data_IF_864627434471
#
_entry.id   IF_864627434471
#
_cell.length_a   1.000
_cell.length_b   1.000
_cell.length_c   1.000
_cell.angle_alpha   90.00
_cell.angle_beta   90.00
_cell.angle_gamma   90.00
#
_symmetry.space_group_name_H-M   'P 1'
#
loop_
_entity.id
_entity.type
_entity.pdbx_description
1 polymer ?
#
# COMPACT_ATOMS: atom_id res chain seq x y z
N UNK A 1 -47.08 4.58 -12.72
CA UNK A 1 -45.79 3.21 -12.43
C UNK A 1 -44.45 3.91 -11.75
N UNK A 2 -44.40 4.29 -10.39
CA UNK A 2 -43.32 4.71 -9.97
C UNK A 2 -42.50 3.77 -10.09
N UNK A 3 -41.13 3.49 -10.65
CA UNK A 3 -39.72 2.78 -10.47
C UNK A 3 -38.94 2.88 -9.53
N UNK A 4 -39.19 2.09 -8.60
CA UNK A 4 -38.38 2.25 -7.25
C UNK A 4 -37.27 1.65 -7.53
N UNK A 5 -36.61 2.61 -7.79
CA UNK A 5 -35.09 2.42 -7.49
C UNK A 5 -34.07 2.11 -6.56
N UNK A 6 -34.52 0.62 -6.51
CA UNK A 6 -33.83 -0.56 -5.44
C UNK A 6 -32.52 -0.24 -5.54
N UNK A 7 -31.45 0.49 -5.98
CA UNK A 7 -29.85 1.00 -5.82
C UNK A 7 -29.81 2.36 -4.74
N UNK A 8 -29.97 1.50 -3.40
CA UNK A 8 -29.66 2.79 -2.21
C UNK A 8 -28.19 3.25 -2.55
N UNK A 9 -28.07 4.66 -1.95
CA UNK A 9 -26.62 4.78 -2.22
C UNK A 9 -25.91 4.02 -1.17
N UNK A 10 -25.01 3.40 -1.65
CA UNK A 10 -24.24 2.98 -0.70
C UNK A 10 -23.87 3.60 0.42
N UNK A 11 -23.75 3.38 1.29
CA UNK A 11 -23.13 3.79 2.77
C UNK A 11 -22.09 2.72 3.58
N UNK A 12 -21.64 3.33 4.62
CA UNK A 12 -20.68 2.40 5.44
C UNK A 12 -21.11 1.60 6.39
N UNK A 13 -22.85 1.80 6.83
CA UNK A 13 -23.25 0.55 6.82
C UNK A 13 -23.45 -0.77 6.41
N UNK A 14 -23.30 -0.33 4.86
CA UNK A 14 -23.94 -1.22 3.61
C UNK A 14 -22.20 -2.20 4.00
N UNK A 15 -21.01 -1.33 3.48
CA UNK A 15 -19.41 -1.91 3.53
C UNK A 15 -19.42 -2.28 4.85
N UNK A 16 -19.93 -2.12 5.81
CA UNK A 16 -19.51 -3.09 7.12
C UNK A 16 -19.91 -4.09 6.93
N UNK A 17 -21.12 -4.34 6.47
CA UNK A 17 -22.16 -5.58 6.45
C UNK A 17 -21.37 -6.18 5.01
N UNK A 18 -20.95 -5.88 4.45
CA UNK A 18 -20.27 -6.45 3.01
C UNK A 18 -19.15 -7.20 3.27
N UNK A 19 -18.26 -6.62 4.37
CA UNK A 19 -16.98 -6.51 4.63
C UNK A 19 -17.07 -8.19 6.11
N UNK A 20 -18.01 -8.20 6.39
CA UNK A 20 -18.33 -9.10 7.68
C UNK A 20 -18.83 -10.04 7.17
N UNK A 21 -19.29 -10.60 5.72
CA UNK A 21 -19.87 -11.55 5.09
C UNK A 21 -19.03 -11.95 4.05
N UNK A 22 -17.74 -11.54 3.87
CA UNK A 22 -17.07 -11.56 2.74
C UNK A 22 -16.38 -12.71 3.08
N UNK A 23 -16.04 -13.38 1.86
CA UNK A 23 -14.80 -15.12 1.72
C UNK A 23 -13.27 -14.28 2.14
N UNK A 24 -13.45 -13.13 1.50
CA UNK A 24 -11.83 -12.52 1.53
C UNK A 24 -11.51 -12.01 2.96
N UNK A 25 -11.80 -12.49 3.85
CA UNK A 25 -11.63 -12.22 5.02
C UNK A 25 -10.42 -12.51 5.54
N UNK A 26 -9.82 -11.52 6.92
CA UNK A 26 -8.35 -11.52 7.25
C UNK A 26 -7.91 -12.83 7.79
N UNK A 27 -6.82 -13.03 7.81
CA UNK A 27 -6.30 -14.69 8.24
C UNK A 27 -6.37 -13.82 9.71
N UNK A 28 -6.75 -15.43 10.46
CA UNK A 28 -6.47 -15.52 11.60
C UNK A 28 -5.08 -15.65 12.47
N UNK A 29 -4.63 -14.85 13.52
CA UNK A 29 -3.26 -15.28 13.89
C UNK A 29 -2.92 -16.99 14.01
N UNK A 30 -3.27 -17.86 14.52
CA UNK A 30 -3.55 -18.68 14.31
C UNK A 30 -3.31 -19.80 13.04
N UNK A 31 -4.04 -19.38 12.09
CA UNK A 31 -3.57 -19.65 10.48
C UNK A 31 -2.51 -19.23 10.05
N UNK A 32 -2.00 -17.96 10.25
CA UNK A 32 -0.85 -17.41 9.91
C UNK A 32 0.41 -18.65 11.07
N UNK A 33 0.16 -18.80 12.04
CA UNK A 33 0.80 -19.64 12.54
C UNK A 33 0.98 -21.05 12.39
N UNK A 34 -0.21 -21.75 11.65
CA UNK A 34 -0.24 -22.77 10.91
C UNK A 34 0.58 -23.10 9.54
N UNK A 35 0.24 -21.88 9.09
CA UNK A 35 1.28 -21.49 8.07
C UNK A 35 2.59 -21.79 7.88
N UNK A 36 3.14 -21.08 9.07
CA UNK A 36 4.54 -21.16 9.12
C UNK A 36 5.14 -22.41 9.46
N UNK A 37 4.33 -23.01 10.16
CA UNK A 37 5.02 -24.55 10.65
C UNK A 37 4.81 -25.46 9.73
N UNK A 38 3.85 -25.26 8.76
CA UNK A 38 3.65 -26.34 7.43
C UNK A 38 4.59 -26.36 6.52
N UNK A 39 5.29 -27.73 6.17
CA UNK A 39 5.88 -27.18 4.95
C UNK A 39 5.40 -26.56 3.70
N UNK A 40 6.15 -26.35 3.08
CA UNK A 40 5.72 -25.44 1.52
C UNK A 40 4.77 -25.54 0.52
N UNK A 41 4.35 -27.00 0.32
CA UNK A 41 3.26 -27.95 -0.22
C UNK A 41 1.81 -27.92 1.09
N UNK A 42 2.16 -27.87 1.83
CA UNK A 42 0.74 -27.82 2.85
C UNK A 42 0.77 -26.59 3.23
N UNK A 43 1.44 -25.45 2.74
CA UNK A 43 1.13 -24.38 3.78
C UNK A 43 0.18 -23.62 2.41
N UNK A 44 0.87 -24.20 0.72
CA UNK A 44 -0.19 -24.21 -0.04
C UNK A 44 -1.70 -24.36 0.14
N UNK A 45 -1.96 -25.67 0.45
CA UNK A 45 -3.15 -25.94 0.41
C UNK A 45 -4.18 -26.01 1.75
N UNK A 46 -3.53 -25.29 2.65
CA UNK A 46 -4.06 -24.88 3.86
C UNK A 46 -4.25 -23.22 3.19
N UNK A 47 -3.47 -22.43 2.46
CA UNK A 47 -3.38 -20.80 1.83
C UNK A 47 -5.50 -21.25 1.49
N UNK A 48 -5.33 -22.28 0.71
CA UNK A 48 -6.41 -23.07 -0.08
C UNK A 48 -7.29 -22.93 0.75
N UNK A 49 -7.56 -23.75 2.10
CA UNK A 49 -8.51 -24.10 2.68
C UNK A 49 -9.35 -22.41 3.74
N UNK A 50 -8.38 -21.50 3.13
CA UNK A 50 -8.63 -20.16 4.15
C UNK A 50 -9.39 -19.38 3.21
N UNK A 51 -9.62 -19.70 2.35
CA UNK A 51 -10.33 -18.84 1.52
C UNK A 51 -9.36 -17.78 -0.27
N UNK A 52 -8.29 -18.47 -0.23
CA UNK A 52 -7.37 -18.11 -1.24
C UNK A 52 -7.83 -18.79 -2.73
N UNK A 53 -7.19 -18.49 -4.01
CA UNK A 53 -7.79 -19.67 -5.26
C UNK A 53 -6.63 -20.53 -4.64
N UNK A 54 -6.70 -21.58 -5.55
CA UNK A 54 -5.66 -22.69 -5.05
C UNK A 54 -4.45 -22.49 -6.83
N UNK A 55 -3.51 -23.08 -5.99
CA UNK A 55 -2.35 -22.61 -6.83
C UNK A 55 -2.50 -23.91 -8.37
N UNK A 56 -3.14 -23.44 -9.17
CA UNK A 56 -3.06 -24.34 -10.63
C UNK A 56 -1.97 -24.12 -11.77
N UNK A 57 -2.00 -25.05 -12.68
CA UNK A 57 -0.85 -25.27 -13.47
C UNK A 57 -0.43 -23.88 -14.35
N UNK A 58 0.48 -22.99 -14.83
CA UNK A 58 1.21 -22.21 -14.59
C UNK A 58 1.04 -20.93 -13.36
N UNK A 59 0.53 -20.67 -12.49
CA UNK A 59 0.38 -19.68 -11.61
C UNK A 59 1.39 -20.41 -10.26
N UNK A 60 1.75 -19.60 -9.59
CA UNK A 60 2.69 -19.62 -8.46
C UNK A 60 1.84 -19.14 -7.27
N UNK A 61 1.70 -19.41 -6.05
CA UNK A 61 1.59 -18.67 -4.90
C UNK A 61 1.65 -17.40 -4.92
N UNK A 62 2.97 -16.64 -5.34
CA UNK A 62 2.88 -15.06 -5.38
C UNK A 62 1.65 -14.41 -6.44
N UNK A 63 1.39 -15.36 -7.39
CA UNK A 63 0.43 -14.91 -8.66
C UNK A 63 -1.08 -14.76 -7.55
N UNK A 64 -1.37 -16.38 -6.85
CA UNK A 64 -2.79 -16.05 -5.88
C UNK A 64 -2.23 -15.17 -5.05
N UNK A 65 -1.16 -15.10 -4.32
CA UNK A 65 -1.59 -13.71 -3.49
C UNK A 65 -1.92 -12.37 -4.13
N UNK A 66 -1.12 -12.10 -5.35
CA UNK A 66 -1.54 -10.75 -5.73
C UNK A 66 -2.93 -10.48 -6.57
N UNK A 67 -3.54 -11.57 -6.87
CA UNK A 67 -4.49 -11.71 -7.77
C UNK A 67 -5.60 -11.87 -6.46
N UNK A 68 -5.25 -12.35 -5.05
CA UNK A 68 -6.33 -12.05 -4.00
C UNK A 68 -6.17 -10.51 -3.86
N UNK A 69 -5.02 -9.70 -3.58
CA UNK A 69 -5.00 -8.23 -3.31
C UNK A 69 -5.63 -7.59 -4.74
N UNK A 70 -5.44 -8.01 -5.59
CA UNK A 70 -6.27 -7.16 -6.59
C UNK A 70 -7.78 -7.22 -6.19
N UNK A 71 -8.40 -8.57 -6.01
CA UNK A 71 -9.86 -9.04 -5.71
C UNK A 71 -10.30 -7.91 -4.68
N UNK A 72 -9.30 -8.22 -3.52
CA UNK A 72 -9.88 -7.28 -2.26
C UNK A 72 -9.38 -5.99 -2.74
N UNK A 73 -8.53 -5.00 -3.54
CA UNK A 73 -8.47 -3.80 -4.10
C UNK A 73 -10.07 -3.63 -4.74
N UNK A 74 -10.78 -4.37 -5.61
CA UNK A 74 -12.10 -4.38 -6.65
C UNK A 74 -13.00 -4.03 -5.45
N UNK A 75 -13.15 -5.25 -5.07
CA UNK A 75 -14.11 -5.11 -3.88
C UNK A 75 -14.21 -4.14 -2.57
N UNK A 76 -13.11 -3.71 -2.12
CA UNK A 76 -13.10 -2.12 -1.71
C UNK A 76 -13.45 -0.97 -2.13
N UNK A 77 -13.52 -0.68 -3.65
CA UNK A 77 -14.21 0.23 -4.25
C UNK A 77 -15.21 0.04 -4.57
N UNK A 78 -16.08 -1.67 -5.00
CA UNK A 78 -17.22 -1.70 -5.15
C UNK A 78 -18.11 -1.33 -3.51
N UNK A 79 -17.51 -1.37 -2.64
CA UNK A 79 -18.95 -1.34 -1.76
C UNK A 79 -18.34 0.17 -0.55
N UNK A 80 -17.30 0.90 -0.84
CA UNK A 80 -17.00 2.13 -0.55
C UNK A 80 -17.93 3.28 -0.94
N UNK A 81 -18.41 4.43 -0.29
CA UNK A 81 -19.47 5.33 -0.65
C UNK A 81 -18.76 6.44 -0.94
N UNK A 82 -17.80 7.22 -0.27
CA UNK A 82 -16.42 8.38 -0.66
C UNK A 82 -15.23 7.97 -1.52
N UNK A 83 -15.43 7.70 -3.10
CA UNK A 83 -14.47 7.47 -3.69
C UNK A 83 -13.61 8.30 -3.44
N UNK A 84 -13.28 9.26 -3.16
CA UNK A 84 -12.30 10.27 -2.96
C UNK A 84 -11.56 10.11 -1.62
N UNK A 85 -11.77 9.54 -0.79
CA UNK A 85 -11.39 8.47 0.57
C UNK A 85 -10.88 7.41 0.19
N UNK A 86 -11.56 6.99 -0.64
CA UNK A 86 -11.18 5.33 -0.78
C UNK A 86 -10.33 5.50 -1.76
N UNK A 87 -9.79 6.47 -3.01
CA UNK A 87 -8.53 6.39 -4.12
C UNK A 87 -7.79 6.79 -2.92
N UNK A 88 -7.46 7.56 -1.27
CA UNK A 88 -6.45 7.69 -0.74
C UNK A 88 -5.85 6.25 -0.30
N UNK A 89 -6.55 5.31 -0.05
CA UNK A 89 -5.84 3.82 0.21
C UNK A 89 -4.88 3.24 -0.56
N UNK A 90 -4.92 3.56 -2.12
CA UNK A 90 -3.69 3.20 -3.07
C UNK A 90 -2.64 4.32 -2.94
N UNK A 91 -2.60 4.72 -2.14
CA UNK A 91 -1.43 5.97 -2.63
C UNK A 91 -0.18 5.08 -2.70
N UNK A 92 0.01 4.33 -2.17
CA UNK A 92 1.60 3.33 -2.52
C UNK A 92 1.12 2.94 -3.70
N UNK A 93 0.67 1.87 -4.58
CA UNK A 93 0.27 1.71 -5.60
C UNK A 93 0.23 2.79 -6.88
N UNK A 94 -0.47 3.92 -6.48
CA UNK A 94 0.08 5.29 -7.40
C UNK A 94 0.79 5.77 -7.67
N UNK A 95 1.63 6.23 -6.25
CA UNK A 95 3.29 5.98 -6.12
C UNK A 95 4.22 5.35 -7.09
N UNK A 96 4.28 4.03 -6.78
CA UNK A 96 4.95 3.14 -7.89
C UNK A 96 4.24 3.14 -9.29
N UNK A 97 3.15 3.44 -9.57
CA UNK A 97 3.25 3.49 -11.20
C UNK A 97 3.52 4.98 -11.93
N UNK A 98 3.63 6.13 -10.81
CA UNK A 98 3.65 7.35 -10.91
C UNK A 98 6.02 6.93 -11.76
N UNK A 99 6.44 6.27 -10.27
CA UNK A 99 7.77 5.79 -10.58
C UNK A 99 8.13 4.99 -12.00
N UNK A 100 7.38 4.40 -11.95
CA UNK A 100 7.19 2.93 -13.32
C UNK A 100 7.50 4.32 -14.81
N UNK A 101 6.19 4.97 -14.61
CA UNK A 101 5.48 5.80 -15.51
C UNK A 101 6.86 7.02 -16.02
N UNK A 102 7.49 7.70 -14.63
CA UNK A 102 8.14 8.38 -15.30
C UNK A 102 9.78 7.70 -15.51
N UNK A 103 10.61 6.75 -14.98
CA UNK A 103 11.74 6.35 -15.54
C UNK A 103 11.44 5.48 -16.73
N UNK A 104 10.33 5.64 -17.14
CA UNK A 104 10.17 5.48 -18.44
C UNK A 104 10.48 6.00 -19.40
N UNK A 105 9.76 6.80 -19.11
CA UNK A 105 9.58 8.16 -20.19
C UNK A 105 11.30 8.05 -20.34
N UNK A 106 11.72 9.00 -19.10
CA UNK A 106 12.67 9.33 -19.08
C UNK A 106 14.45 8.04 -19.85
N UNK A 107 13.97 6.64 -20.09
CA UNK A 107 15.12 6.54 -21.00
C UNK A 107 14.43 5.77 -22.26
N UNK A 108 13.15 6.40 -22.88
CA UNK A 108 12.73 6.47 -23.95
C UNK A 108 12.03 5.02 -24.56
N UNK A 109 11.32 4.41 -23.14
CA UNK A 109 10.60 2.83 -23.34
C UNK A 109 9.20 3.38 -23.07
N UNK A 110 8.18 2.87 -23.49
CA UNK A 110 7.14 3.13 -23.31
C UNK A 110 6.91 1.82 -22.27
N UNK A 111 5.81 2.33 -21.30
CA UNK A 111 5.81 1.06 -19.74
C UNK A 111 4.18 0.67 -20.33
N UNK A 112 4.42 -0.60 -19.92
CA UNK A 112 3.54 -1.66 -20.19
C UNK A 112 2.38 -1.37 -18.77
N UNK A 113 1.28 -0.82 -19.32
CA UNK A 113 0.16 -0.40 -18.37
C UNK A 113 -0.42 -1.52 -18.34
N UNK A 114 -0.51 -2.82 -18.24
CA UNK A 114 -1.00 -4.22 -17.73
C UNK A 114 -0.43 -4.54 -16.43
N UNK A 115 1.23 -4.01 -16.60
CA UNK A 115 2.07 -4.42 -16.13
C UNK A 115 1.66 -3.12 -14.49
N UNK A 116 1.35 -2.80 -14.36
CA UNK A 116 0.91 -1.72 -13.69
C UNK A 116 -0.15 -1.94 -12.40
N UNK A 117 -0.02 -1.38 -10.97
CA UNK A 117 -0.99 -1.80 -10.65
C UNK A 117 -1.83 -0.75 -10.08
N UNK A 118 -3.29 -1.92 -9.76
CA UNK A 118 -4.31 -0.92 -9.71
C UNK A 118 -4.24 0.14 -8.44
N UNK A 119 -4.29 0.80 -8.85
CA UNK A 119 -3.64 2.24 -7.71
C UNK A 119 -5.10 3.00 -7.91
N UNK A 120 -5.32 4.25 -7.27
CA UNK A 120 -6.24 5.29 -6.87
C UNK A 120 -6.67 5.95 -8.28
N UNK A 121 -5.67 6.52 -9.04
CA UNK A 121 -5.56 6.96 -10.22
C UNK A 121 -6.08 5.89 -11.74
N UNK A 122 -6.61 6.52 -12.57
CA UNK A 122 -6.65 5.26 -13.79
C UNK A 122 -5.11 4.96 -14.26
N UNK A 123 -4.69 4.09 -14.73
CA UNK A 123 -3.39 3.97 -15.44
C UNK A 123 -3.35 4.97 -16.49
N UNK A 124 -4.21 5.65 -17.33
CA UNK A 124 -4.26 5.58 -18.07
C UNK A 124 -3.87 7.28 -18.54
N UNK A 125 -4.38 8.06 -17.23
CA UNK A 125 -4.94 9.45 -16.69
C UNK A 125 -3.29 9.70 -16.24
N UNK A 126 -2.54 8.77 -15.67
CA UNK A 126 -0.99 8.81 -15.01
C UNK A 126 -0.09 9.07 -16.31
N UNK A 127 -0.30 8.10 -17.15
CA UNK A 127 0.35 7.71 -18.29
C UNK A 127 0.70 9.26 -19.45
N UNK A 128 -1.08 9.58 -19.41
CA UNK A 128 -1.12 10.75 -20.37
C UNK A 128 -0.21 12.05 -19.55
N UNK A 129 -0.44 12.63 -18.08
CA UNK A 129 -0.37 13.58 -17.16
C UNK A 129 1.80 13.41 -17.25
N UNK A 130 2.30 12.03 -17.12
CA UNK A 130 3.66 11.96 -17.41
C UNK A 130 4.29 12.43 -18.74
N UNK A 131 3.78 12.03 -19.94
CA UNK A 131 3.90 12.22 -21.00
C UNK A 131 3.66 13.71 -21.41
N UNK A 132 2.74 14.58 -21.00
CA UNK A 132 2.58 15.72 -21.00
C UNK A 132 3.35 16.62 -20.46
N UNK A 133 3.94 16.03 -18.85
CA UNK A 133 4.76 16.49 -17.59
C UNK A 133 3.59 17.90 -17.19
N UNK A 134 2.02 17.62 -17.28
CA UNK A 134 1.31 18.04 -16.68
C UNK A 134 0.30 17.37 -15.96
N UNK A 135 0.53 17.61 -14.44
CA UNK A 135 -0.40 17.06 -13.62
C UNK A 135 -1.53 17.84 -12.87
N UNK A 136 -2.07 18.85 -14.20
CA UNK A 136 -2.89 19.48 -13.40
C UNK A 136 -4.41 18.44 -13.32
N UNK A 137 -4.56 18.12 -13.82
CA UNK A 137 -5.62 16.82 -13.69
C UNK A 137 -5.62 16.00 -12.59
N UNK A 138 -4.67 15.91 -11.86
CA UNK A 138 -4.50 14.74 -10.53
C UNK A 138 -4.74 15.92 -9.23
N UNK A 139 -5.29 17.12 -9.44
CA UNK A 139 -5.27 18.11 -8.30
C UNK A 139 -4.59 19.00 -8.15
N UNK A 140 -4.51 20.13 -7.73
CA UNK A 140 -3.72 21.11 -7.28
C UNK A 140 -2.48 20.63 -6.99
N UNK A 141 -2.79 19.67 -5.62
CA UNK A 141 -1.53 19.33 -4.49
C UNK A 141 -0.14 18.55 -5.15
N UNK A 142 -1.19 17.50 -6.24
CA UNK A 142 -0.01 16.78 -7.03
C UNK A 142 0.65 17.69 -8.29
N UNK A 143 0.08 18.27 -8.82
CA UNK A 143 0.46 19.36 -9.75
C UNK A 143 1.39 20.11 -9.42
N UNK A 144 1.56 20.85 -7.88
CA UNK A 144 2.29 21.75 -7.34
C UNK A 144 3.24 20.94 -6.92
N UNK A 145 3.33 19.31 -6.63
CA UNK A 145 4.30 18.61 -5.62
C UNK A 145 4.78 18.00 -7.01
N UNK A 146 4.61 17.88 -8.21
CA UNK A 146 4.99 17.20 -8.97
C UNK A 146 5.68 18.31 -10.04
N UNK A 147 5.31 19.27 -10.65
CA UNK A 147 5.83 20.37 -10.69
C UNK A 147 7.35 20.31 -10.60
N UNK A 148 7.96 20.66 -12.17
CA UNK A 148 9.58 19.90 -12.62
C UNK A 148 9.88 18.81 -12.54
N UNK A 149 9.25 17.79 -11.75
CA UNK A 149 9.92 16.23 -11.85
C UNK A 149 10.16 15.72 -12.94
N UNK A 150 9.70 15.86 -14.32
CA UNK A 150 10.19 15.94 -15.40
C UNK A 150 11.90 16.70 -15.81
N UNK A 151 12.37 17.08 -14.63
CA UNK A 151 13.56 17.67 -15.31
C UNK A 151 14.56 17.16 -15.09
N UNK A 152 14.32 16.24 -13.66
CA UNK A 152 15.37 15.56 -12.41
C UNK A 152 15.80 14.94 -13.27
N UNK A 153 16.74 14.21 -13.30
CA UNK A 153 17.53 12.68 -13.46
C UNK A 153 17.83 11.83 -13.02
N UNK A 154 18.23 12.21 -11.37
CA UNK A 154 18.44 10.75 -10.50
C UNK A 154 17.55 10.15 -10.09
N UNK A 155 17.13 8.48 -10.57
CA UNK A 155 16.48 7.89 -10.74
C UNK A 155 15.79 7.40 -9.44
N UNK A 156 16.58 7.71 -7.99
CA UNK A 156 16.43 7.41 -6.75
C UNK A 156 15.67 9.08 -6.16
N UNK A 157 16.40 9.86 -6.58
CA UNK A 157 15.86 11.40 -6.49
C UNK A 157 14.23 11.25 -7.15
N UNK A 158 13.64 11.17 -8.25
CA UNK A 158 12.55 10.54 -8.14
C UNK A 158 11.96 10.14 -7.83
N UNK A 159 12.23 8.63 -7.47
CA UNK A 159 11.53 8.06 -6.59
C UNK A 159 11.30 8.69 -5.19
N UNK A 160 12.10 9.35 -4.50
CA UNK A 160 11.71 10.19 -3.45
C UNK A 160 10.97 11.28 -4.01
N UNK A 161 10.82 11.98 -4.73
CA UNK A 161 9.91 13.09 -4.79
C UNK A 161 8.73 12.39 -4.83
N UNK A 162 8.53 11.20 -5.94
CA UNK A 162 7.19 10.99 -6.35
C UNK A 162 6.73 10.64 -5.07
N UNK A 163 6.87 9.75 -3.94
CA UNK A 163 6.69 9.33 -2.70
C UNK A 163 6.20 10.04 -1.50
N UNK A 164 7.23 11.21 -2.09
CA UNK A 164 6.69 13.01 -1.02
C UNK A 164 5.01 13.37 -1.60
N UNK A 165 5.12 13.17 -2.90
CA UNK A 165 4.10 14.43 -3.81
C UNK A 165 2.85 13.18 -3.60
N UNK A 166 3.07 11.87 -3.83
CA UNK A 166 1.89 11.46 -2.98
C UNK A 166 1.40 11.02 -1.97
N UNK A 167 2.71 11.25 -1.19
CA UNK A 167 1.97 10.55 0.01
C UNK A 167 1.43 12.27 0.95
N UNK A 168 2.05 13.47 0.80
CA UNK A 168 1.23 14.57 0.87
C UNK A 168 -0.09 14.78 0.13
N UNK A 169 -0.07 14.59 -1.13
CA UNK A 169 -1.53 14.23 -1.25
C UNK A 169 -2.23 13.42 -0.72
N UNK A 170 -2.09 12.69 -0.14
CA UNK A 170 -2.99 11.32 0.48
C UNK A 170 -3.40 12.17 1.86
N UNK A 171 -2.57 12.65 2.63
CA UNK A 171 -2.69 13.19 4.07
C UNK A 171 -3.23 14.40 3.87
N UNK A 172 -2.98 15.59 3.24
CA UNK A 172 -3.37 16.78 2.80
C UNK A 172 -4.84 16.95 2.58
N UNK A 173 -5.54 15.36 1.42
CA UNK A 173 -6.85 15.41 1.50
C UNK A 173 -7.92 14.58 2.47
N UNK A 174 -6.99 14.04 3.43
CA UNK A 174 -7.42 13.53 4.64
C UNK A 174 -8.01 14.59 5.21
N UNK A 175 -7.14 15.16 5.73
CA UNK A 175 -6.86 16.64 6.60
C UNK A 175 -7.92 17.58 6.02
N UNK A 176 -7.93 17.87 4.73
CA UNK A 176 -9.02 18.82 3.71
C UNK A 176 -10.56 18.21 4.07
N UNK A 177 -10.80 16.90 4.15
CA UNK A 177 -11.63 16.07 4.54
C UNK A 177 -11.96 15.61 5.88
N UNK A 178 -11.69 16.44 6.57
CA UNK A 178 -11.74 16.62 8.26
C UNK A 178 -11.83 14.56 8.54
N UNK A 179 -11.36 14.18 7.62
CA UNK A 179 -10.96 12.22 8.27
C UNK A 179 -9.82 12.50 8.88
N UNK A 180 -9.83 12.39 10.73
CA UNK A 180 -9.21 12.39 11.27
C UNK A 180 -8.51 11.13 11.27
N UNK A 181 -8.97 9.88 11.24
CA UNK A 181 -8.43 8.36 11.50
C UNK A 181 -7.41 8.55 10.36
N UNK A 182 -8.20 8.38 9.05
CA UNK A 182 -7.20 8.35 7.85
C UNK A 182 -5.69 9.57 8.03
N UNK A 183 -5.85 10.28 8.53
CA UNK A 183 -4.58 11.40 8.91
C UNK A 183 -3.41 10.91 9.75
N UNK A 184 -4.72 10.38 10.62
CA UNK A 184 -3.65 10.12 12.13
C UNK A 184 -2.67 8.58 11.45
N UNK A 185 -3.57 7.50 10.62
CA UNK A 185 -2.77 6.29 9.60
C UNK A 185 -1.95 7.01 8.91
N UNK A 186 -1.97 7.48 7.95
CA UNK A 186 -0.76 8.39 7.19
C UNK A 186 0.50 8.86 8.14
N UNK A 187 0.14 9.84 9.13
CA UNK A 187 1.08 10.25 10.01
C UNK A 187 1.67 9.42 10.53
N UNK A 188 1.30 8.13 11.17
CA UNK A 188 2.17 6.61 11.90
C UNK A 188 3.16 5.91 11.07
N UNK A 189 2.64 5.57 9.53
CA UNK A 189 2.95 5.26 8.67
C UNK A 189 4.23 5.89 8.05
N UNK A 190 4.09 7.40 7.75
CA UNK A 190 5.43 8.09 7.81
C UNK A 190 5.95 8.39 8.23
N UNK A 191 5.79 8.59 9.64
CA UNK A 191 6.64 8.72 10.55
C UNK A 191 7.97 7.41 10.90
N UNK A 192 6.97 6.20 10.47
CA UNK A 192 7.82 4.85 10.50
C UNK A 192 8.57 4.69 9.39
N UNK A 193 8.03 5.48 8.04
CA UNK A 193 8.80 5.22 6.89
C UNK A 193 10.19 5.99 6.96
N UNK A 194 9.93 7.05 7.80
CA UNK A 194 11.21 8.23 8.51
C UNK A 194 11.92 7.65 9.07
N UNK A 195 11.78 6.96 9.88
CA UNK A 195 12.83 6.39 10.86
C UNK A 195 13.36 5.23 10.28
N UNK A 196 13.02 4.37 9.06
CA UNK A 196 14.13 3.53 8.54
C UNK A 196 14.67 4.47 6.98
N UNK A 197 14.33 5.30 6.60
CA UNK A 197 14.91 6.32 6.15
C UNK A 197 16.59 6.88 6.36
N UNK A 198 16.11 7.60 7.91
CA UNK A 198 17.21 7.87 8.47
C UNK A 198 18.53 7.18 8.94
N UNK A 199 17.91 5.64 9.41
CA UNK A 199 18.95 4.43 9.72
C UNK A 199 19.33 3.86 8.63
N UNK A 200 19.01 3.78 7.24
CA UNK A 200 19.67 3.42 5.78
C UNK A 200 20.58 4.68 5.78
N UNK A 201 20.23 5.95 6.10
CA UNK A 201 21.40 6.95 5.58
C UNK A 201 22.51 6.92 6.10
N UNK A 202 21.99 7.06 7.38
CA UNK A 202 23.46 6.35 8.48
C UNK A 202 23.82 5.49 8.52
N UNK A 203 23.50 4.51 7.97
CA UNK A 203 24.11 2.97 7.72
C UNK A 203 25.33 3.29 6.57
N UNK A 204 24.65 4.18 5.37
CA UNK A 204 25.72 4.71 4.09
C UNK A 204 26.16 5.75 4.55
N UNK A 205 26.48 6.23 6.12
CA UNK A 205 27.72 7.22 6.26
C UNK A 205 27.44 8.65 5.17
N UNK A 206 25.56 8.70 5.47
CA UNK A 206 25.46 10.22 4.62
C UNK A 206 25.18 10.79 5.71
N UNK A 207 24.90 12.05 5.32
CA UNK A 207 23.80 13.50 6.19
C UNK A 207 22.51 13.47 5.77
N UNK A 208 21.78 13.75 6.63
CA UNK A 208 20.28 13.26 7.03
C UNK A 208 19.97 14.61 6.21
N UNK A 209 20.50 15.55 6.25
CA UNK A 209 19.92 17.41 6.18
C UNK A 209 20.49 17.21 4.26
N UNK A 210 21.47 16.56 3.41
CA UNK A 210 21.51 16.67 2.13
C UNK A 210 20.57 16.10 1.52
N UNK A 211 19.87 14.85 2.08
CA UNK A 211 19.05 13.84 1.99
C UNK A 211 17.22 14.13 2.34
N UNK A 212 17.08 15.83 2.85
CA UNK A 212 16.07 16.05 3.16
C UNK A 212 14.99 15.64 2.14
N UNK A 213 14.91 15.43 1.00
CA UNK A 213 14.36 15.71 0.13
C UNK A 213 13.55 13.41 0.03
N UNK A 214 14.17 12.97 0.53
CA UNK A 214 13.73 11.52 0.72
C UNK A 214 13.23 11.04 2.09
N UNK A 215 12.74 12.15 2.86
CA UNK A 215 11.75 12.01 3.98
C UNK A 215 10.11 12.50 3.70
N UNK A 216 9.48 12.08 3.90
CA UNK A 216 8.11 12.12 3.87
C UNK A 216 7.67 13.54 5.04
N UNK A 217 6.68 14.19 4.18
CA UNK A 217 6.33 15.34 4.72
C UNK A 217 5.66 15.28 6.34
N UNK A 218 6.10 14.22 7.33
CA UNK A 218 5.74 14.42 8.84
C UNK A 218 7.10 14.69 9.80
N UNK A 219 7.00 14.29 11.44
CA UNK A 219 8.02 14.44 11.83
C UNK A 219 8.98 13.49 11.47
N UNK A 220 10.51 13.89 11.51
CA UNK A 220 11.64 12.59 11.35
C UNK A 220 11.99 12.42 12.81
N UNK A 221 13.10 11.67 12.66
CA UNK A 221 13.15 11.12 13.59
C UNK A 221 14.23 12.08 15.03
N UNK A 222 13.67 11.86 15.66
CA UNK A 222 15.13 12.28 17.13
C UNK A 222 16.20 11.26 17.18
N UNK A 223 17.15 11.70 18.48
CA UNK A 223 18.13 11.02 18.15
C UNK A 223 18.54 9.90 19.27
N UNK A 224 17.49 9.82 19.93
CA UNK A 224 16.64 8.61 20.25
C UNK A 224 16.77 7.54 19.72
N UNK A 225 15.54 7.72 18.32
CA UNK A 225 15.43 7.10 17.67
C UNK A 225 15.96 6.36 16.60
N UNK A 226 17.01 7.48 16.41
CA UNK A 226 18.54 6.99 15.70
C UNK A 226 19.28 6.01 16.07
N UNK A 227 19.16 5.16 17.49
CA UNK A 227 19.93 4.36 17.85
C UNK A 227 19.01 3.59 18.32
N UNK A 228 17.91 3.03 17.69
CA UNK A 228 17.44 1.66 17.42
C UNK A 228 17.55 0.80 16.21
N UNK A 229 17.83 -0.03 16.30
CA UNK A 229 17.73 -1.35 15.48
C UNK A 229 16.82 -1.33 14.51
N UNK A 230 16.91 -1.75 13.21
CA UNK A 230 15.91 -2.14 12.53
C UNK A 230 14.76 -2.62 12.54
N UNK A 231 15.29 -3.52 13.37
CA UNK A 231 14.00 -4.59 13.65
C UNK A 231 12.94 -4.42 14.87
N UNK A 232 13.65 -3.41 15.74
CA UNK A 232 12.88 -2.47 16.55
C UNK A 232 12.19 -1.46 16.09
N UNK A 233 12.46 -0.35 15.25
CA UNK A 233 11.67 0.04 14.01
C UNK A 233 10.93 -0.39 13.63
N UNK A 234 10.58 -1.60 12.98
CA UNK A 234 9.95 -2.05 12.17
C UNK A 234 8.78 -2.71 13.13
N UNK A 235 9.30 -2.91 14.58
CA UNK A 235 8.55 -3.74 15.60
C UNK A 235 7.11 -2.72 15.85
N UNK A 236 7.56 -1.83 16.40
CA UNK A 236 7.00 -0.74 16.63
C UNK A 236 6.61 0.36 16.14
N UNK A 237 6.80 0.05 14.30
CA UNK A 237 6.04 0.92 13.62
C UNK A 237 5.13 -0.19 13.50
N UNK A 238 4.95 -1.47 12.99
CA UNK A 238 3.94 -2.60 12.78
C UNK A 238 2.94 -2.19 13.87
N UNK A 239 3.33 -2.50 15.15
CA UNK A 239 2.49 -2.17 16.54
C UNK A 239 1.62 -0.49 16.43
N UNK A 240 2.28 0.19 16.04
CA UNK A 240 1.87 1.27 16.48
C UNK A 240 0.56 1.46 15.00
N UNK A 241 1.02 0.89 14.07
CA UNK A 241 -0.09 0.74 12.62
C UNK A 241 -1.28 -0.10 12.78
N UNK A 242 -1.10 -0.95 13.65
CA UNK A 242 -1.93 -1.85 14.28
C UNK A 242 -2.66 -1.28 15.22
N UNK A 243 -2.39 -0.64 15.86
CA UNK A 243 -3.45 0.29 17.44
C UNK A 243 -3.89 1.09 16.54
N UNK A 244 -3.86 1.82 15.52
CA UNK A 244 -4.49 3.07 14.45
C UNK A 244 -5.63 2.03 13.88
N UNK A 245 -5.15 0.93 13.50
CA UNK A 245 -6.38 0.23 12.70
C UNK A 245 -7.52 -0.65 13.53
N UNK A 246 -6.77 -1.06 14.56
CA UNK A 246 -7.88 -1.60 15.72
C UNK A 246 -9.08 -0.12 15.80
N UNK A 247 -8.12 1.05 16.58
CA UNK A 247 -9.07 2.06 16.75
C UNK A 247 -10.05 2.69 15.41
N UNK A 248 -9.39 2.83 14.10
CA UNK A 248 -10.62 3.06 13.04
C UNK A 248 -11.40 1.68 12.50
N UNK A 249 -11.33 0.44 13.41
CA UNK A 249 -12.39 -0.48 13.16
C UNK A 249 -13.55 -0.08 14.19
N UNK A 250 -13.43 0.39 15.39
CA UNK A 250 -14.49 1.24 15.95
C UNK A 250 -14.88 2.23 15.72
N UNK A 251 -14.16 2.86 14.41
CA UNK A 251 -15.21 4.16 14.28
C UNK A 251 -16.14 3.85 13.08
N UNK A 252 -16.63 5.07 13.03
CA UNK A 252 -17.99 5.06 11.75
C UNK A 252 -16.92 5.45 10.48
N UNK A 253 -17.37 5.31 9.20
CA UNK A 253 -17.09 5.68 7.79
C UNK A 253 -16.04 5.30 7.33
N UNK A 254 -15.28 6.11 6.67
CA UNK A 254 -13.94 4.96 5.92
C UNK A 254 -13.40 4.14 6.32
N UNK A 255 -12.98 4.76 8.03
CA UNK A 255 -12.13 3.56 9.35
C UNK A 255 -12.39 2.29 8.90
N UNK A 256 -13.30 1.60 8.98
CA UNK A 256 -13.71 0.25 8.87
C UNK A 256 -13.43 -0.36 6.87
N UNK A 257 -13.31 0.02 6.31
CA UNK A 257 -13.01 -0.13 5.18
C UNK A 257 -11.42 0.33 4.72
N UNK A 258 -10.85 0.82 5.03
CA UNK A 258 -9.30 1.27 5.39
C UNK A 258 -8.47 0.33 6.80
N UNK A 259 -9.19 -0.19 7.28
CA UNK A 259 -9.02 -1.30 8.27
C UNK A 259 -8.86 -2.55 7.79
N UNK A 260 -9.87 -2.71 7.12
CA UNK A 260 -9.80 -3.36 6.22
C UNK A 260 -8.89 -3.78 4.72
N UNK A 261 -8.45 -3.16 4.29
CA UNK A 261 -8.00 -2.87 3.13
C UNK A 261 -6.26 -3.34 3.73
N UNK A 262 -5.87 -2.73 4.62
CA UNK A 262 -4.65 -2.17 4.89
C UNK A 262 -4.24 -3.87 6.05
N UNK A 263 -5.11 -4.51 6.23
CA UNK A 263 -5.30 -5.74 7.43
C UNK A 263 -4.45 -6.83 6.01
N UNK A 264 -5.51 -6.59 5.19
CA UNK A 264 -5.19 -7.61 4.07
C UNK A 264 -4.00 -7.40 3.21
N UNK A 265 -4.11 -5.71 2.97
CA UNK A 265 -2.48 -5.62 2.02
C UNK A 265 -1.03 -5.99 3.34
N UNK A 266 -1.45 -6.09 4.78
CA UNK A 266 -0.36 -6.58 5.62
C UNK A 266 0.07 -7.98 5.41
N UNK A 267 -1.19 -8.69 5.58
CA UNK A 267 -1.33 -9.75 5.18
C UNK A 267 -0.62 -10.36 3.94
N UNK A 268 -1.05 -9.93 2.86
CA UNK A 268 -0.26 -10.11 1.61
C UNK A 268 1.28 -10.51 1.47
N UNK A 269 2.09 -8.72 2.53
CA UNK A 269 3.02 -9.24 2.54
C UNK A 269 3.99 -10.14 3.65
N UNK A 270 3.12 -10.36 4.64
CA UNK A 270 3.35 -11.78 5.72
C UNK A 270 3.56 -12.95 4.54
N UNK A 271 2.22 -13.09 4.16
CA UNK A 271 2.30 -14.23 3.47
C UNK A 271 3.28 -14.56 2.65
N UNK A 272 4.18 -13.34 1.42
CA UNK A 272 5.17 -13.46 0.61
C UNK A 272 6.25 -13.98 0.90
N UNK A 273 6.28 -13.20 2.06
CA UNK A 273 7.84 -13.37 3.44
C UNK A 273 7.86 -14.45 3.16
N UNK A 274 6.83 -15.25 4.10
CA UNK A 274 6.53 -16.21 4.68
C UNK A 274 7.47 -17.45 3.63
N UNK A 275 6.44 -17.14 2.27
CA UNK A 275 6.43 -18.50 1.24
C UNK A 275 7.94 -18.22 0.66
N UNK A 276 8.59 -16.98 0.32
CA UNK A 276 10.32 -16.50 0.28
C UNK A 276 11.24 -17.58 1.22
N UNK A 277 10.60 -17.34 1.97
CA UNK A 277 11.25 -18.16 3.50
C UNK A 277 11.65 -19.42 3.47
N UNK A 278 10.16 -20.10 3.18
CA UNK A 278 9.83 -21.82 2.75
C UNK A 278 10.93 -22.28 1.48
N UNK A 279 10.94 -21.45 0.55
CA UNK A 279 11.59 -21.57 -0.56
C UNK A 279 13.00 -21.65 -0.36
N UNK A 280 13.41 -20.69 0.25
CA UNK A 280 15.09 -20.43 0.72
C UNK A 280 15.61 -21.96 1.42
N UNK A 281 14.48 -22.19 2.27
CA UNK A 281 14.99 -23.58 3.17
C UNK A 281 14.95 -24.52 2.61
N UNK A 282 13.99 -24.98 1.15
CA UNK A 282 13.74 -26.14 0.39
C UNK A 282 15.24 -26.07 -0.65
N UNK A 283 15.86 -25.02 -1.02
CA UNK A 283 16.92 -24.48 -1.75
C UNK A 283 17.83 -25.14 -0.87
N UNK A 284 18.44 -25.08 0.42
CA UNK A 284 19.48 -25.71 0.87
C UNK A 284 19.48 -26.86 1.54
N UNK A 285 18.72 -27.41 1.52
CA UNK A 285 17.72 -28.78 2.02
C UNK A 285 18.41 -29.55 0.51
N UNK A 286 18.21 -29.46 -0.54
CA UNK A 286 18.62 -29.82 -1.51
C UNK A 286 19.97 -29.73 -2.05
N UNK A 287 20.30 -28.98 -1.80
CA UNK A 287 22.38 -28.77 -1.78
C UNK A 287 23.33 -29.76 -0.61
N UNK A 288 22.39 -30.63 0.37
CA UNK A 288 22.89 -31.10 1.04
C UNK A 288 23.03 -32.81 0.15
#
# INVERSE_FOLDING_TARGET
>A
MTEYNVYGKKSYEYALGRISGTTHRVLRGEEMARLREADSETAQKLLTDYGYPAVTNGKTVYDVIEDEKNTVSAFVREIAPDEELTQLLFFEEDALNLKVLLKSEKIGKEADLDALCEGGFQKELLRICVKADDYSMLGETLETALAGIGNEENPCRISCLVDNAVFSYALCTAQKKNCRPLAELFTVYGAGKNRLTALRLQKLGKDLDDYAFAFLPVARPNETELRKTESEILEETEKALDNVLTDLGYGDGIGVIAQYYFRKKAEAGALRLLFAEKRAEESRGDAV
#
